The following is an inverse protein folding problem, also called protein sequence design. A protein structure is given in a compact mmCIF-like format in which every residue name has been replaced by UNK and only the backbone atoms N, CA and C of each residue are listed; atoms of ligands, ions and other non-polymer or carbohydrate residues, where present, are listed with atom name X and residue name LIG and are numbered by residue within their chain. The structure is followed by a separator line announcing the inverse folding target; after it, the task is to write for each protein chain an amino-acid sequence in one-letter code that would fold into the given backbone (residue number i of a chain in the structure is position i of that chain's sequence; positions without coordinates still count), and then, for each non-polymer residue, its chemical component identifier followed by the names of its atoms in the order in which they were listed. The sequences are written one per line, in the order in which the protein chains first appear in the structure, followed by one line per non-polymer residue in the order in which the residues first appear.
data_IF_966565318084
#
_entry.id   IF_966565318084
#
_cell.length_a   1.000
_cell.length_b   1.000
_cell.length_c   1.000
_cell.angle_alpha   90.00
_cell.angle_beta   90.00
_cell.angle_gamma   90.00
#
_symmetry.space_group_name_H-M   'P 1'
#
loop_
_entity.id
_entity.type
_entity.pdbx_description
1 polymer ?
#
# COMPACT_ATOMS: atom_id res chain seq x y z
N UNK A 1 -7.77 -24.39 28.30
CA UNK A 1 -6.95 -25.14 26.87
C UNK A 1 -7.91 -24.33 26.29
N UNK A 2 -9.13 -24.13 25.94
CA UNK A 2 -10.00 -23.24 24.83
C UNK A 2 -9.30 -21.82 24.71
N UNK A 3 -9.09 -21.30 25.17
CA UNK A 3 -8.12 -19.98 24.59
C UNK A 3 -7.01 -20.12 24.07
N UNK A 4 -5.67 -21.10 24.15
CA UNK A 4 -5.04 -21.17 23.75
C UNK A 4 -5.03 -21.98 22.04
N UNK A 5 -6.24 -22.89 21.58
CA UNK A 5 -7.07 -23.18 20.67
C UNK A 5 -7.27 -22.04 20.05
N UNK A 6 -8.16 -20.92 20.55
CA UNK A 6 -8.93 -19.66 19.62
C UNK A 6 -7.66 -18.81 19.05
N UNK A 7 -6.90 -18.87 19.70
CA UNK A 7 -4.98 -18.13 19.53
C UNK A 7 -4.24 -18.73 18.30
N UNK A 8 -4.06 -20.13 18.05
CA UNK A 8 -3.49 -20.76 16.95
C UNK A 8 -4.36 -20.66 15.98
N UNK A 9 -5.54 -20.53 15.57
CA UNK A 9 -6.70 -19.85 14.32
C UNK A 9 -6.66 -18.97 13.74
N UNK A 10 -6.40 -17.88 14.89
CA UNK A 10 -6.27 -16.67 14.16
C UNK A 10 -5.39 -16.29 13.24
N UNK A 11 -5.77 -16.39 11.89
CA UNK A 11 -5.01 -15.82 10.79
C UNK A 11 -4.59 -14.09 10.56
N UNK A 12 -3.61 -13.44 10.50
CA UNK A 12 -3.50 -12.06 10.49
C UNK A 12 -4.12 -11.97 9.22
N UNK A 13 -5.03 -12.37 8.50
CA UNK A 13 -6.32 -12.28 7.24
C UNK A 13 -7.30 -11.65 8.28
N UNK A 14 -7.61 -12.24 9.14
CA UNK A 14 -8.89 -11.72 10.44
C UNK A 14 -8.48 -10.34 10.56
N UNK A 15 -7.37 -10.47 11.11
CA UNK A 15 -6.83 -8.50 12.29
C UNK A 15 -7.34 -7.51 11.40
N UNK A 16 -7.93 -6.50 12.41
CA UNK A 16 -7.47 -5.22 12.01
C UNK A 16 -6.47 -4.83 11.46
N UNK A 17 -6.72 -3.60 10.96
CA UNK A 17 -5.18 -2.87 10.56
C UNK A 17 -4.45 -2.33 12.27
N UNK A 18 -3.15 -2.02 12.04
CA UNK A 18 -2.81 -2.09 13.47
C UNK A 18 -3.01 0.09 13.97
N UNK A 19 -3.48 0.86 13.42
CA UNK A 19 -3.66 2.36 13.82
C UNK A 19 -4.98 2.87 13.01
N UNK A 20 -5.46 3.64 14.03
CA UNK A 20 -6.78 3.92 13.27
C UNK A 20 -7.44 5.25 12.50
N UNK A 21 -6.34 5.70 12.10
CA UNK A 21 -6.20 7.01 10.45
C UNK A 21 -6.69 6.08 9.25
N UNK A 22 -7.63 5.25 9.27
CA UNK A 22 -7.60 4.33 8.23
C UNK A 22 -8.29 5.75 6.93
N UNK A 23 -7.17 5.29 5.92
CA UNK A 23 -7.17 6.12 4.31
C UNK A 23 -6.92 7.51 4.47
N UNK A 24 -6.31 8.03 5.94
CA UNK A 24 -5.45 9.37 5.86
C UNK A 24 -4.26 9.45 4.53
N UNK A 25 -4.20 8.58 4.18
CA UNK A 25 -3.06 9.16 3.13
C UNK A 25 -3.32 9.54 1.28
N UNK A 26 -5.30 9.26 1.80
CA UNK A 26 -6.21 9.55 0.45
C UNK A 26 -6.02 11.40 0.93
N UNK A 27 -6.12 11.64 2.04
CA UNK A 27 -5.88 13.38 2.54
C UNK A 27 -5.21 14.41 1.36
N UNK A 28 -5.56 14.94 0.85
CA UNK A 28 -4.81 16.25 -0.07
C UNK A 28 -3.62 17.00 1.62
N UNK A 29 -4.40 17.21 2.86
CA UNK A 29 -3.85 18.11 3.54
C UNK A 29 -2.88 16.98 4.81
N UNK A 30 -2.54 15.90 3.79
CA UNK A 30 -1.61 14.95 5.42
C UNK A 30 -0.40 15.16 5.94
N UNK A 31 0.35 15.85 4.93
CA UNK A 31 1.56 16.22 5.34
C UNK A 31 1.20 18.09 6.28
N UNK A 32 0.44 18.40 6.12
CA UNK A 32 0.24 19.27 7.11
C UNK A 32 -0.52 19.15 8.22
N UNK A 33 -1.65 18.14 8.45
CA UNK A 33 -2.46 17.74 9.01
C UNK A 33 -2.11 16.16 9.39
N UNK A 34 -1.11 15.52 9.55
CA UNK A 34 -0.95 13.85 9.96
C UNK A 34 -1.30 14.08 11.36
N UNK A 35 -2.23 12.11 11.31
CA UNK A 35 -2.51 11.84 12.99
C UNK A 35 -1.45 12.38 13.90
N UNK A 36 -2.28 12.39 15.01
CA UNK A 36 -0.93 12.45 15.93
C UNK A 36 0.07 11.27 16.21
N UNK A 37 1.21 11.33 16.61
CA UNK A 37 2.33 10.58 16.15
C UNK A 37 2.78 9.51 15.44
N UNK A 38 2.35 10.19 13.87
CA UNK A 38 2.51 9.47 12.45
C UNK A 38 3.22 10.29 11.99
N UNK A 39 4.25 9.77 11.20
CA UNK A 39 5.27 10.74 10.46
C UNK A 39 4.79 10.85 9.10
N UNK A 40 4.42 12.06 8.03
CA UNK A 40 4.14 12.05 7.05
C UNK A 40 5.02 11.46 6.21
N UNK A 41 4.69 10.96 4.81
CA UNK A 41 5.67 11.03 3.87
C UNK A 41 5.23 11.26 2.61
N UNK A 42 5.67 12.31 1.75
CA UNK A 42 5.29 12.44 0.33
C UNK A 42 6.04 12.23 -0.78
N UNK A 43 6.63 11.68 -1.74
CA UNK A 43 7.24 11.64 -2.82
C UNK A 43 6.73 11.02 -4.60
N UNK A 44 7.32 11.91 -5.07
CA UNK A 44 6.64 11.35 -6.53
C UNK A 44 7.90 11.50 -8.02
N UNK A 45 7.74 10.89 -8.44
CA UNK A 45 8.35 11.16 -9.84
C UNK A 45 7.67 10.86 -11.29
N UNK A 46 8.18 11.57 -12.31
CA UNK A 46 7.84 11.46 -13.22
C UNK A 46 8.41 10.49 -14.27
N UNK A 47 7.23 9.43 -14.17
CA UNK A 47 7.31 8.21 -15.01
C UNK A 47 7.38 8.34 -16.93
N UNK A 48 7.07 9.74 -17.05
CA UNK A 48 7.38 9.92 -18.89
C UNK A 48 5.42 10.66 -19.11
N UNK A 49 5.10 10.38 -20.35
CA UNK A 49 4.07 11.05 -20.85
C UNK A 49 2.89 10.03 -21.57
N UNK A 50 1.75 10.33 -21.49
CA UNK A 50 0.63 9.75 -22.66
C UNK A 50 -0.14 8.54 -21.93
N UNK A 51 -0.86 7.98 -22.66
CA UNK A 51 -2.00 6.72 -22.39
C UNK A 51 -1.32 5.62 -22.07
N UNK A 52 -0.68 5.28 -23.26
CA UNK A 52 0.31 4.04 -22.86
C UNK A 52 1.22 3.92 -21.91
N UNK A 53 2.34 4.78 -21.38
CA UNK A 53 2.78 5.33 -20.64
C UNK A 53 1.76 5.04 -18.82
N UNK A 54 0.55 5.24 -19.43
CA UNK A 54 0.19 5.53 -17.80
C UNK A 54 -0.56 4.27 -17.51
N UNK A 55 -0.98 3.43 -18.96
CA UNK A 55 -1.81 2.04 -18.44
C UNK A 55 -0.80 1.21 -18.63
N UNK A 56 0.20 0.92 -19.35
CA UNK A 56 1.82 0.33 -17.97
C UNK A 56 1.76 0.42 -16.95
N UNK A 57 2.22 1.35 -16.25
CA UNK A 57 2.31 1.97 -15.32
C UNK A 57 1.24 1.49 -14.23
N UNK A 58 0.35 1.55 -14.84
CA UNK A 58 -0.70 1.67 -13.62
C UNK A 58 -1.06 -0.18 -13.46
N UNK A 59 -0.99 -0.69 -14.72
CA UNK A 59 -1.27 -2.26 -14.57
C UNK A 59 -0.15 -3.27 -13.95
N UNK A 60 1.08 -2.39 -13.92
CA UNK A 60 2.50 -3.11 -13.12
C UNK A 60 2.45 -2.84 -11.92
N UNK A 61 1.49 -1.67 -11.04
CA UNK A 61 1.61 -1.11 -10.06
C UNK A 61 0.52 -2.09 -9.73
N UNK A 62 -0.57 -2.24 -10.10
CA UNK A 62 -1.72 -2.93 -9.40
C UNK A 62 -1.25 -4.39 -9.90
N UNK A 63 -0.38 -5.26 -10.34
CA UNK A 63 -0.09 -6.34 -10.00
C UNK A 63 1.72 -6.65 -9.25
N UNK A 64 1.90 -5.72 -8.31
CA UNK A 64 2.48 -5.58 -7.31
C UNK A 64 4.24 -4.82 -7.48
N UNK A 65 4.26 -4.41 -8.90
CA UNK A 65 4.98 -3.93 -9.43
C UNK A 65 5.91 -2.99 -8.91
N UNK A 66 5.34 -1.91 -8.02
CA UNK A 66 6.61 -1.63 -6.93
C UNK A 66 7.33 -2.38 -6.11
N UNK A 67 6.79 -3.31 -5.05
CA UNK A 67 7.20 -4.26 -3.97
C UNK A 67 7.97 -5.32 -5.13
N UNK A 68 7.71 -5.98 -5.96
CA UNK A 68 8.39 -6.81 -6.79
C UNK A 68 9.91 -6.00 -7.33
N UNK A 69 9.75 -5.03 -8.00
CA UNK A 69 10.41 -4.13 -8.17
C UNK A 69 11.62 -3.92 -7.63
N UNK A 70 11.39 -3.48 -6.20
CA UNK A 70 12.24 -3.13 -5.41
C UNK A 70 12.74 -4.10 -4.43
N UNK A 71 12.67 -5.44 -4.99
CA UNK A 71 13.10 -6.56 -4.20
C UNK A 71 12.37 -7.46 -3.14
N UNK A 72 11.24 -7.00 -2.93
CA UNK A 72 10.61 -7.21 -2.15
C UNK A 72 9.48 -8.58 -2.67
N UNK A 73 9.27 -9.90 -1.72
CA UNK A 73 8.75 -10.50 -2.24
C UNK A 73 7.32 -10.37 -1.71
N UNK A 74 5.85 -10.88 -2.56
CA UNK A 74 5.08 -10.19 -2.14
C UNK A 74 4.21 -12.23 -2.45
N UNK A 75 3.61 -12.79 -0.84
CA UNK A 75 3.92 -13.85 -0.24
C UNK A 75 2.26 -13.77 0.31
N UNK A 76 1.51 -15.00 0.29
CA UNK A 76 0.50 -14.90 1.11
C UNK A 76 -0.56 -14.28 0.81
N UNK A 77 -0.94 -13.88 -0.18
CA UNK A 77 -1.99 -13.03 -1.20
C UNK A 77 -3.15 -13.60 -1.15
N UNK A 78 -4.03 -13.40 -0.31
CA UNK A 78 -5.65 -13.99 -0.02
C UNK A 78 -6.36 -12.87 -0.34
N UNK A 79 -7.60 -13.39 -0.21
CA UNK A 79 -8.46 -12.45 -0.07
C UNK A 79 -9.07 -12.21 0.97
N UNK A 80 -8.99 -10.76 1.68
CA UNK A 80 -9.04 -10.98 2.91
C UNK A 80 -10.86 -11.00 3.85
N UNK A 81 -11.01 -12.33 4.46
CA UNK A 81 -12.13 -12.68 5.46
C UNK A 81 -12.37 -11.72 6.64
N UNK A 82 -11.86 -10.91 6.69
CA UNK A 82 -11.89 -9.53 7.89
C UNK A 82 -12.83 -8.51 7.78
N UNK A 83 -12.43 -7.06 8.50
CA UNK A 83 -12.87 -6.25 8.84
C UNK A 83 -12.42 -5.34 6.70
N UNK A 84 -13.49 -5.14 6.45
CA UNK A 84 -13.34 -4.07 5.15
C UNK A 84 -13.50 -3.08 5.22
N UNK A 85 -12.37 -2.27 5.09
CA UNK A 85 -12.38 -0.52 5.51
C UNK A 85 -13.00 -0.21 3.69
N UNK A 86 -13.89 0.33 4.15
CA UNK A 86 -14.92 1.41 3.12
C UNK A 86 -14.59 3.08 3.07
N UNK A 87 -13.61 3.24 1.68
CA UNK A 87 -13.61 4.24 1.71
C UNK A 87 -14.58 5.40 1.82
N UNK A 88 -14.15 6.50 2.94
CA UNK A 88 -15.38 7.53 2.48
C UNK A 88 -15.02 8.31 1.92
N UNK A 89 -15.61 8.34 0.38
CA UNK A 89 -15.26 9.63 -0.54
C UNK A 89 -16.35 10.93 -0.04
N UNK A 90 -15.91 12.07 -0.20
CA UNK A 90 -16.83 13.19 0.15
C UNK A 90 -17.23 13.47 -1.32
N UNK A 91 -18.66 14.16 -1.63
CA UNK A 91 -19.01 14.97 -2.68
C UNK A 91 -18.64 16.24 -2.57
N UNK A 92 -18.65 16.69 -3.72
CA UNK A 92 -18.29 18.65 -3.39
C UNK A 92 -18.68 19.36 -2.78
N UNK A 93 -20.13 18.84 -1.86
CA UNK A 93 -21.04 19.50 -1.11
C UNK A 93 -20.50 19.04 0.04
N UNK A 94 -19.20 17.98 0.14
CA UNK A 94 -18.89 17.71 1.93
C UNK A 94 -19.62 16.46 2.22
N UNK A 95 -20.42 15.62 1.39
CA UNK A 95 -21.59 14.90 2.19
C UNK A 95 -20.56 13.64 1.93
N UNK A 96 -20.37 12.74 2.86
CA UNK A 96 -20.00 11.52 2.98
C UNK A 96 -20.44 10.93 1.85
N UNK A 97 -19.98 10.37 0.18
CA UNK A 97 -20.46 9.34 -0.18
C UNK A 97 -19.50 7.57 -0.18
N UNK A 98 -20.95 6.98 0.37
CA UNK A 98 -20.47 5.21 0.16
C UNK A 98 -19.30 5.12 -1.20
N UNK A 99 -18.11 4.88 -1.26
CA UNK A 99 -17.28 4.15 -2.49
C UNK A 99 -18.09 2.91 -2.79
N UNK A 100 -18.41 2.97 -3.88
CA UNK A 100 -19.39 1.74 -4.83
C UNK A 100 -18.58 0.35 -4.48
N UNK A 101 -18.90 -0.36 -3.57
CA UNK A 101 -18.33 -1.64 -3.42
C UNK A 101 -17.99 -1.78 -4.90
N UNK A 102 -16.69 -2.25 -5.26
CA UNK A 102 -16.50 -2.63 -6.73
C UNK A 102 -17.32 -3.55 -6.93
N UNK A 103 -17.84 -4.09 -8.32
CA UNK A 103 -17.80 -5.14 -9.12
C UNK A 103 -17.52 -6.42 -8.54
N UNK A 104 -17.99 -7.37 -8.54
CA UNK A 104 -17.24 -8.54 -8.61
C UNK A 104 -16.47 -8.62 -9.83
N UNK A 105 -15.19 -8.34 -10.11
CA UNK A 105 -14.66 -7.98 -11.36
C UNK A 105 -14.03 -9.65 -11.06
N UNK A 106 -14.00 -10.23 -12.92
CA UNK A 106 -13.29 -11.24 -13.01
C UNK A 106 -11.96 -11.18 -12.28
N UNK A 107 -11.47 -12.18 -12.31
CA UNK A 107 -10.32 -12.78 -11.66
C UNK A 107 -8.94 -11.73 -12.51
N UNK A 108 -9.09 -10.75 -12.35
CA UNK A 108 -7.86 -10.27 -13.29
C UNK A 108 -6.29 -10.95 -12.73
N UNK A 109 -5.25 -11.50 -13.59
CA UNK A 109 -4.27 -11.70 -13.04
C UNK A 109 -3.22 -11.05 -13.52
N UNK A 110 -1.85 -11.46 -13.47
CA UNK A 110 -0.70 -10.57 -13.96
C UNK A 110 -0.57 -11.50 -15.09
N UNK A 111 0.40 -11.22 -15.74
CA UNK A 111 1.44 -12.70 -16.82
C UNK A 111 1.83 -13.78 -15.35
N UNK A 112 2.42 -13.53 -14.71
CA UNK A 112 3.04 -14.19 -13.64
C UNK A 112 2.52 -15.22 -12.86
N UNK A 113 0.60 -14.66 -12.91
CA UNK A 113 0.17 -15.40 -12.35
C UNK A 113 -0.55 -14.97 -10.99
N UNK A 114 -0.18 -13.52 -10.64
CA UNK A 114 -0.02 -13.06 -9.52
C UNK A 114 -1.26 -12.28 -9.55
N UNK A 115 -2.53 -12.45 -8.65
CA UNK A 115 -4.04 -11.65 -8.47
C UNK A 115 -3.90 -9.81 -8.92
N UNK A 116 -4.02 -9.50 -8.98
CA UNK A 116 -4.39 -7.73 -8.92
C UNK A 116 -4.70 -7.88 -7.84
N UNK A 117 -4.28 -6.26 -7.34
CA UNK A 117 -4.33 -6.08 -5.81
C UNK A 117 -6.31 -5.64 -5.91
N UNK A 118 -6.48 -5.92 -5.02
CA UNK A 118 -7.92 -5.74 -4.59
C UNK A 118 -8.46 -5.39 -3.26
N UNK A 119 -9.34 -4.30 -3.39
CA UNK A 119 -9.81 -3.88 -1.92
C UNK A 119 -9.94 -5.06 -0.86
N UNK A 120 -9.45 -5.12 0.85
CA UNK A 120 -9.46 -6.13 1.47
C UNK A 120 -8.36 -7.13 1.67
N UNK A 121 -7.70 -7.55 0.32
CA UNK A 121 -7.01 -8.06 0.44
C UNK A 121 -5.53 -8.48 1.20
N UNK A 122 -5.33 -9.52 1.67
CA UNK A 122 -3.93 -9.66 2.57
C UNK A 122 -2.88 -10.21 2.14
N UNK A 123 -1.64 -9.69 2.17
CA UNK A 123 -0.24 -10.55 1.80
C UNK A 123 1.01 -9.97 2.97
N UNK A 124 1.95 -10.86 2.66
CA UNK A 124 2.71 -11.06 4.03
C UNK A 124 4.24 -10.38 2.61
N UNK A 125 4.55 -9.26 2.93
CA UNK A 125 5.66 -8.50 2.49
C UNK A 125 7.17 -9.24 2.65
N UNK A 126 8.02 -9.78 2.45
CA UNK A 126 9.20 -10.24 2.50
C UNK A 126 9.69 -9.31 1.97
N UNK A 127 10.45 -8.34 3.37
CA UNK A 127 11.68 -7.28 3.25
C UNK A 127 13.14 -7.60 2.91
N UNK A 128 13.96 -7.57 2.04
CA UNK A 128 14.98 -7.98 2.41
C UNK A 128 16.20 -7.16 3.43
N UNK A 129 16.51 -7.90 4.52
CA UNK A 129 17.00 -6.94 5.38
C UNK A 129 18.57 -7.74 5.57
N UNK A 130 19.81 -7.38 5.15
CA UNK A 130 21.10 -8.27 5.45
C UNK A 130 20.73 -9.07 4.72
N UNK A 131 21.46 -10.65 5.99
CA UNK A 131 20.97 -12.02 4.77
C UNK A 131 19.48 -12.35 5.26
N UNK A 132 18.93 -11.55 6.22
CA UNK A 132 17.31 -12.09 6.77
C UNK A 132 16.16 -11.18 6.00
N UNK A 133 14.97 -12.32 5.93
CA UNK A 133 14.05 -11.51 5.77
C UNK A 133 13.23 -10.82 6.78
N UNK A 134 12.72 -9.73 6.94
CA UNK A 134 11.45 -9.21 7.84
C UNK A 134 10.34 -9.29 7.29
N UNK A 135 9.11 -10.14 7.75
CA UNK A 135 7.74 -10.17 7.50
C UNK A 135 7.07 -9.37 7.82
N UNK A 136 6.30 -8.68 7.02
CA UNK A 136 5.85 -7.47 7.35
C UNK A 136 4.00 -7.78 6.72
N UNK A 137 3.57 -8.31 7.34
CA UNK A 137 1.82 -8.32 7.48
C UNK A 137 1.24 -7.27 6.99
N UNK A 138 0.32 -7.24 5.59
CA UNK A 138 -0.49 -6.21 5.45
C UNK A 138 -1.94 -6.10 5.00
N UNK A 139 -2.69 -5.63 4.55
CA UNK A 139 -3.93 -5.12 4.67
C UNK A 139 -4.31 -4.30 3.31
N UNK A 140 -4.86 -4.74 2.33
CA UNK A 140 -5.19 -3.55 1.55
C UNK A 140 -6.19 -2.85 1.44
N UNK A 141 -6.48 -1.33 1.91
CA UNK A 141 -7.58 -0.88 2.76
C UNK A 141 -8.60 0.10 1.42
N UNK A 142 -7.93 0.36 0.47
CA UNK A 142 -8.59 0.85 -0.62
C UNK A 142 -7.75 0.85 -1.80
N UNK A 143 -8.77 1.39 -2.81
CA UNK A 143 -8.32 1.06 -4.55
C UNK A 143 -8.31 2.13 -4.77
N UNK A 144 -7.99 3.07 -5.62
CA UNK A 144 -8.20 4.17 -6.61
C UNK A 144 -8.23 3.56 -8.16
N UNK A 145 -9.68 3.90 -8.94
CA UNK A 145 -9.33 3.07 -10.34
C UNK A 145 -10.52 4.39 -10.93
N UNK A 146 -10.00 5.18 -11.21
CA UNK A 146 -10.07 6.29 -11.73
C UNK A 146 -9.66 6.28 -13.78
N UNK A 147 -10.29 7.31 -14.48
CA UNK A 147 -9.39 7.55 -15.55
C UNK A 147 -7.78 7.81 -15.82
N UNK A 148 -7.88 8.46 -15.15
CA UNK A 148 -6.59 9.12 -14.97
C UNK A 148 -5.51 8.88 -13.48
N UNK A 149 -5.86 8.10 -12.60
CA UNK A 149 -5.37 7.78 -11.20
C UNK A 149 -5.72 6.23 -11.09
N UNK A 150 -4.70 5.74 -10.96
CA UNK A 150 -4.79 4.16 -10.49
C UNK A 150 -4.00 3.28 -9.30
N UNK A 151 -4.42 3.19 -8.49
CA UNK A 151 -3.38 2.73 -7.18
C UNK A 151 -4.42 2.07 -5.99
N UNK A 152 -3.35 1.81 -5.13
CA UNK A 152 -4.09 1.29 -3.61
C UNK A 152 -3.06 1.55 -2.79
N UNK A 153 -3.67 1.56 -1.53
CA UNK A 153 -3.50 1.64 -0.10
C UNK A 153 -3.21 0.65 1.19
N UNK A 154 -2.12 0.58 1.29
CA UNK A 154 -2.50 -0.85 2.45
C UNK A 154 -1.81 -0.07 4.03
N UNK A 155 -2.44 -1.00 4.64
CA UNK A 155 -2.58 -1.03 6.39
C UNK A 155 -1.63 -2.07 7.20
N UNK A 156 -1.09 -1.38 7.48
CA UNK A 156 0.46 -2.66 8.62
C UNK A 156 -0.89 -3.71 9.48
N UNK A 157 -0.76 -4.89 9.18
CA UNK A 157 -1.48 -5.63 10.61
C UNK A 157 -0.57 -6.16 11.22
N UNK A 158 -1.01 -6.51 12.56
CA UNK A 158 -0.14 -7.72 13.72
C UNK A 158 0.97 -7.85 13.28
N UNK A 159 1.94 -7.57 13.90
CA UNK A 159 3.58 -8.28 13.35
C UNK A 159 4.30 -7.73 12.59
N UNK A 160 3.62 -6.44 11.86
CA UNK A 160 4.45 -5.77 11.23
C UNK A 160 5.74 -4.45 12.10
N UNK A 161 6.61 -4.63 11.35
CA UNK A 161 7.79 -3.60 12.09
C UNK A 161 6.78 -2.22 12.74
N UNK A 162 6.15 -1.78 11.57
CA UNK A 162 5.48 0.01 11.30
C UNK A 162 4.20 -0.68 11.75
N UNK A 163 3.34 0.52 12.11
CA UNK A 163 1.96 0.91 12.15
C UNK A 163 1.84 1.81 11.25
N UNK A 164 1.35 1.86 10.20
CA UNK A 164 0.73 3.06 9.09
C UNK A 164 0.25 2.88 8.11
N UNK A 165 0.04 3.23 7.32
CA UNK A 165 -0.79 3.32 5.94
C UNK A 165 0.11 3.79 5.05
N UNK A 166 0.31 2.99 3.63
CA UNK A 166 1.08 3.19 2.51
C UNK A 166 0.45 3.56 1.24
N UNK A 167 0.01 4.36 0.30
CA UNK A 167 -0.32 4.58 -1.05
C UNK A 167 0.70 4.24 -1.35
N UNK A 168 0.10 4.00 -2.84
CA UNK A 168 0.98 3.79 -3.78
C UNK A 168 0.04 4.32 -5.05
N UNK A 169 0.31 5.18 -6.25
CA UNK A 169 -0.87 5.85 -6.96
C UNK A 169 0.40 6.31 -8.43
N UNK A 170 -0.74 5.96 -9.63
CA UNK A 170 0.34 6.50 -10.77
C UNK A 170 -0.68 7.33 -11.25
N UNK A 171 -0.74 8.56 -11.59
CA UNK A 171 -1.64 9.62 -11.97
C UNK A 171 -0.96 10.43 -12.97
N UNK A 172 -1.88 11.02 -14.02
CA UNK A 172 -1.38 11.31 -15.17
C UNK A 172 -2.45 12.22 -14.73
N UNK A 173 -1.77 14.18 -15.30
CA UNK A 173 -1.88 15.09 -15.20
C UNK A 173 -2.59 15.54 -16.75
N UNK A 174 -3.19 16.95 -16.44
CA UNK A 174 -3.91 17.53 -18.39
C UNK A 174 -2.65 17.75 -18.89
N UNK A 175 -1.36 17.84 -18.66
CA UNK A 175 -0.67 17.95 -19.19
C UNK A 175 0.18 16.67 -20.26
N UNK A 176 -0.45 15.75 -20.15
CA UNK A 176 -0.32 14.10 -20.19
C UNK A 176 1.06 13.90 -19.63
N UNK A 177 1.69 14.40 -18.73
CA UNK A 177 2.82 13.67 -17.78
C UNK A 177 2.29 13.11 -16.52
N UNK A 178 2.94 11.86 -16.64
CA UNK A 178 2.46 10.60 -15.62
C UNK A 178 3.26 10.38 -14.78
N UNK A 179 2.90 10.24 -13.46
CA UNK A 179 3.80 10.33 -12.00
C UNK A 179 3.71 9.25 -11.15
N UNK A 180 4.17 8.86 -10.79
CA UNK A 180 4.16 8.08 -9.60
C UNK A 180 4.26 8.94 -8.29
N UNK A 181 3.02 8.23 -7.97
CA UNK A 181 2.84 9.47 -6.62
C UNK A 181 3.00 7.74 -5.42
N UNK A 182 3.41 8.01 -4.06
CA UNK A 182 4.16 7.66 -2.93
C UNK A 182 3.97 8.39 -1.76
N UNK A 183 2.48 8.19 -0.81
CA UNK A 183 2.19 8.29 0.29
C UNK A 183 2.44 7.56 1.43
N UNK A 184 2.80 8.04 2.64
CA UNK A 184 2.72 7.61 3.77
C UNK A 184 2.48 8.12 5.05
N UNK A 185 2.12 7.43 6.20
CA UNK A 185 1.84 8.21 7.26
C UNK A 185 2.44 6.48 8.32
N UNK A 186 3.21 6.70 8.72
CA UNK A 186 3.70 5.52 9.74
C UNK A 186 4.79 6.43 11.25
N UNK A 187 4.76 5.10 12.19
CA UNK A 187 5.29 5.06 13.43
C UNK A 187 5.80 3.84 13.42
N UNK A 188 6.88 3.20 14.66
CA UNK A 188 6.94 2.14 15.07
C UNK A 188 6.40 1.38 15.86
N UNK A 189 6.03 0.52 15.38
CA UNK A 189 4.51 -0.87 15.88
C UNK A 189 4.76 -1.05 17.57
N UNK A 190 6.18 -0.88 18.55
CA UNK A 190 6.51 -0.92 19.55
C UNK A 190 7.48 -0.31 20.18
N UNK A 191 7.92 -0.83 21.25
CA UNK A 191 8.56 -0.13 22.05
C UNK A 191 10.15 -0.86 21.43
N UNK A 192 10.37 -1.55 21.08
CA UNK A 192 11.11 -2.32 20.39
C UNK A 192 11.96 -1.72 19.36
N UNK A 193 11.06 -1.77 18.22
CA UNK A 193 11.56 -1.02 16.84
C UNK A 193 11.09 0.66 16.84
N UNK A 194 10.86 0.77 18.15
CA UNK A 194 11.39 2.22 18.68
C UNK A 194 12.66 2.96 18.81
N UNK A 195 13.26 1.81 19.81
CA UNK A 195 14.71 2.02 20.06
C UNK A 195 15.37 1.40 18.84
N UNK A 196 15.04 1.05 17.64
CA UNK A 196 15.69 0.54 16.50
C UNK A 196 15.34 1.09 15.36
N UNK A 197 14.38 2.56 15.85
CA UNK A 197 14.06 3.48 15.20
C UNK A 197 14.90 3.89 13.99
N UNK A 198 16.36 4.18 14.26
CA UNK A 198 17.65 4.81 13.30
C UNK A 198 17.86 4.01 11.98
N UNK A 199 17.72 2.92 12.63
CA UNK A 199 18.12 1.82 11.28
C UNK A 199 16.51 1.55 10.81
N UNK A 200 15.64 1.60 11.50
CA UNK A 200 13.86 1.63 10.56
C UNK A 200 14.02 2.84 9.61
N UNK A 201 14.57 4.00 10.10
CA UNK A 201 14.39 4.71 9.01
C UNK A 201 15.56 4.78 7.98
N UNK A 202 16.40 4.41 8.35
CA UNK A 202 17.60 3.97 7.11
C UNK A 202 17.07 3.16 5.84
N UNK A 203 16.64 1.70 6.26
CA UNK A 203 15.99 1.17 5.62
C UNK A 203 14.51 1.85 5.11
N UNK A 204 13.54 2.77 5.82
CA UNK A 204 12.76 2.98 5.01
C UNK A 204 12.89 4.03 3.88
N UNK A 205 13.95 4.79 3.91
CA UNK A 205 14.81 5.99 2.71
C UNK A 205 15.25 4.63 1.94
N UNK A 206 15.73 3.68 1.81
CA UNK A 206 16.40 3.02 0.65
C UNK A 206 15.05 2.10 0.17
N UNK A 207 13.65 1.83 1.26
CA UNK A 207 12.97 1.17 0.12
C UNK A 207 12.40 2.80 -0.39
N UNK A 208 12.39 3.58 -0.38
CA UNK A 208 11.55 4.70 -0.96
C UNK A 208 12.47 5.06 -1.93
N UNK A 209 13.89 4.84 -1.85
CA UNK A 209 14.39 5.39 -3.40
C UNK A 209 14.41 4.33 -4.27
N UNK A 210 13.88 3.39 -3.80
CA UNK A 210 13.72 1.74 -4.67
C UNK A 210 12.21 1.94 -5.47
N UNK A 211 11.42 2.28 -4.49
CA UNK A 211 9.97 2.33 -5.02
C UNK A 211 9.78 3.02 -6.04
N UNK A 212 10.50 4.40 -6.08
CA UNK A 212 10.34 5.66 -6.84
C UNK A 212 11.10 5.29 -7.63
N UNK A 213 11.74 4.01 -8.19
CA UNK A 213 12.22 3.48 -10.12
C UNK A 213 11.77 2.63 -9.87
N UNK A 214 10.89 1.63 -9.44
CA UNK A 214 10.49 0.13 -9.73
C UNK A 214 9.70 0.67 -10.91
N UNK A 215 8.79 1.29 -11.39
CA UNK A 215 8.12 1.96 -12.55
C UNK A 215 8.63 2.49 -13.47
N UNK A 216 10.05 2.66 -13.33
CA UNK A 216 10.72 3.89 -14.25
C UNK A 216 10.65 2.38 -15.48
N UNK A 217 10.60 3.33 -16.88
CA UNK A 217 11.39 2.51 -18.29
C UNK A 217 12.15 1.91 -18.00
N UNK A 218 13.37 2.68 -17.55
CA UNK A 218 15.28 2.50 -16.75
C UNK A 218 15.56 1.43 -16.36
N UNK A 219 13.78 0.80 -15.81
CA UNK A 219 14.18 -0.03 -14.42
C UNK A 219 14.06 -1.69 -15.09
N UNK A 220 13.25 -1.71 -16.44
CA UNK A 220 12.50 -2.70 -17.25
C UNK A 220 13.84 -3.79 -17.69
N UNK A 221 14.84 -3.06 -17.97
CA UNK A 221 16.05 -3.66 -18.64
C UNK A 221 17.26 -5.11 -17.79
#
# INVERSE_FOLDING_TARGET
MAEDEYMRRSTFTDQPVTYGAVGATHAADLLYYPPKGYKPLERSIRLGSGDERFETAATALMAWGVQKGSGIQVTDVTEGTGVQYEGVEFGPDGTPMRMRANRPEEDVFADDGTPFVRNGMTAVLKIPFGPFRVSAPIRVVYVIDEPHRRGFAYGTLHGHPESGEELFLVEQHDDGTVWFVLRALSRPSNAFYRIVSPVLAAVQRRYTAKYLRALHPASSA
#
